data_IF_672299866344
#
_entry.id   IF_672299866344
#
_cell.length_a   1.000
_cell.length_b   1.000
_cell.length_c   1.000
_cell.angle_alpha   90.00
_cell.angle_beta   90.00
_cell.angle_gamma   90.00
#
_symmetry.space_group_name_H-M   'P 1'
#
loop_
_entity.id
_entity.type
_entity.pdbx_description
1 polymer ?
#
# COMPACT_ATOMS: atom_id res chain seq x y z
N UNK A 1 -5.93 1.66 -27.57
CA UNK A 1 -6.69 1.73 -26.64
C UNK A 1 -6.18 0.84 -25.46
N UNK A 2 -5.07 0.99 -24.62
CA UNK A 2 -4.36 -0.23 -23.73
C UNK A 2 -5.62 -0.14 -22.49
N UNK A 3 -5.89 -1.20 -22.81
CA UNK A 3 -6.73 -1.60 -21.82
C UNK A 3 -6.04 -2.24 -20.40
N UNK A 4 -5.94 -1.81 -19.70
CA UNK A 4 -4.81 -2.14 -18.31
C UNK A 4 -5.94 -3.16 -17.75
N UNK A 5 -5.39 -4.20 -18.29
CA UNK A 5 -6.06 -5.87 -17.82
C UNK A 5 -5.74 -6.79 -16.61
N UNK A 6 -5.71 -5.59 -15.44
CA UNK A 6 -5.37 -5.56 -14.37
C UNK A 6 -6.84 -6.24 -13.42
N UNK A 7 -7.23 -7.07 -13.27
CA UNK A 7 -8.04 -7.20 -12.04
C UNK A 7 -6.95 -6.34 -11.08
N UNK A 8 -7.11 -5.09 -10.56
CA UNK A 8 -6.46 -4.72 -9.70
C UNK A 8 -7.40 -5.21 -8.30
N UNK A 9 -7.14 -6.61 -8.11
CA UNK A 9 -7.98 -7.02 -7.02
C UNK A 9 -7.80 -6.06 -5.83
N UNK A 10 -9.22 -5.47 -5.59
CA UNK A 10 -9.62 -4.48 -4.55
C UNK A 10 -9.03 -5.17 -3.53
N UNK A 11 -7.58 -5.23 -2.66
CA UNK A 11 -7.33 -5.87 -2.03
C UNK A 11 -7.76 -5.57 -0.85
N UNK A 12 -8.16 -7.02 -0.35
CA UNK A 12 -8.88 -6.85 1.14
C UNK A 12 -8.49 -6.81 1.73
N UNK A 13 -7.79 -5.77 2.55
CA UNK A 13 -6.77 -5.04 3.57
C UNK A 13 -7.82 -5.70 4.81
N UNK A 14 -7.18 -6.81 5.72
CA UNK A 14 -7.70 -6.89 7.16
C UNK A 14 -7.77 -5.64 8.08
N UNK A 15 -8.26 -5.03 8.68
CA UNK A 15 -7.78 -3.77 9.61
C UNK A 15 -6.45 -3.92 10.06
N UNK A 16 -6.16 -4.75 10.71
CA UNK A 16 -4.37 -5.20 11.21
C UNK A 16 -3.47 -5.10 10.13
N UNK A 17 -3.34 -5.40 9.21
CA UNK A 17 -2.88 -5.08 7.92
C UNK A 17 -2.50 -3.60 7.65
N UNK A 18 -3.63 -2.69 7.28
CA UNK A 18 -4.08 -1.27 7.69
C UNK A 18 -2.73 -0.37 8.78
N UNK A 19 -3.63 -0.86 9.45
CA UNK A 19 -2.82 -0.24 11.26
C UNK A 19 -0.97 -0.52 11.43
N UNK A 20 -0.91 -1.96 10.70
CA UNK A 20 0.67 -2.24 10.47
C UNK A 20 1.23 -1.05 9.61
N UNK A 21 0.38 -0.64 8.45
CA UNK A 21 0.93 0.06 7.49
C UNK A 21 0.83 2.03 8.11
N UNK A 22 0.33 1.92 8.81
CA UNK A 22 -0.37 3.09 8.99
C UNK A 22 0.87 3.40 10.05
N UNK A 23 0.57 2.63 11.28
CA UNK A 23 2.27 2.61 11.80
C UNK A 23 3.39 2.83 11.66
N UNK A 24 3.98 1.76 10.88
CA UNK A 24 5.38 2.53 9.99
C UNK A 24 5.25 3.81 9.32
N UNK A 25 4.07 3.93 8.67
CA UNK A 25 4.07 5.65 7.81
C UNK A 25 4.24 6.70 8.47
N UNK A 26 3.28 6.48 10.58
CA UNK A 26 3.74 7.72 11.40
C UNK A 26 5.32 7.09 11.86
N UNK A 27 5.90 6.52 11.36
CA UNK A 27 7.46 5.93 12.79
C UNK A 27 8.30 7.41 12.28
N UNK A 28 8.91 7.67 12.93
CA UNK A 28 10.04 9.17 12.69
C UNK A 28 10.66 8.84 11.75
N UNK A 29 10.60 9.63 10.86
CA UNK A 29 12.02 9.19 9.72
C UNK A 29 11.39 8.27 8.73
N UNK A 30 10.16 8.13 8.61
CA UNK A 30 9.42 7.44 8.09
C UNK A 30 9.40 8.06 6.67
N UNK A 31 9.31 7.72 5.76
CA UNK A 31 8.96 8.21 4.08
C UNK A 31 7.99 7.17 3.20
N UNK A 32 7.22 7.69 3.45
CA UNK A 32 5.53 7.20 2.71
C UNK A 32 5.51 6.48 1.33
N UNK A 33 6.74 6.98 0.50
CA UNK A 33 6.96 6.73 -0.88
C UNK A 33 7.54 5.77 -0.39
N UNK A 34 8.53 4.88 0.72
CA UNK A 34 9.44 3.74 0.74
C UNK A 34 8.16 2.64 1.12
N UNK A 35 7.39 3.49 2.25
CA UNK A 35 6.07 2.47 2.75
C UNK A 35 5.55 1.63 2.16
N UNK A 36 5.02 2.83 0.73
CA UNK A 36 3.96 2.27 0.03
C UNK A 36 4.27 1.46 -1.08
N UNK A 37 6.11 1.53 -1.54
CA UNK A 37 6.35 0.26 -2.15
C UNK A 37 6.52 -1.07 -1.46
N UNK A 38 7.06 -1.07 -0.35
CA UNK A 38 7.04 -2.02 -0.09
C UNK A 38 5.62 -2.75 0.77
N UNK A 39 4.61 -2.18 0.43
CA UNK A 39 3.29 -2.88 0.94
C UNK A 39 2.51 -3.09 -0.50
N UNK A 40 2.99 -2.38 -2.07
CA UNK A 40 2.73 -2.57 -2.80
C UNK A 40 1.32 -1.93 -3.48
N UNK A 41 1.49 -0.72 -2.35
CA UNK A 41 0.65 0.33 -2.67
C UNK A 41 0.62 1.54 -4.22
N UNK A 42 1.49 1.35 -4.63
CA UNK A 42 1.95 2.17 -5.59
C UNK A 42 1.90 1.69 -7.30
N UNK A 43 0.19 1.16 -7.42
CA UNK A 43 -0.23 1.22 -9.13
C UNK A 43 -1.64 1.13 -8.88
#
# INVERSE_FOLDING_TARGET
MEIITGIERRRRWRDEDKLRIVAEAEAPGAVFAEVARRHDISR
#
